data_IF_834373136491
#
_entry.id   IF_834373136491
#
_cell.length_a   1.000
_cell.length_b   1.000
_cell.length_c   1.000
_cell.angle_alpha   90.00
_cell.angle_beta   90.00
_cell.angle_gamma   90.00
#
_symmetry.space_group_name_H-M   'P 1'
#
loop_
_entity.id
_entity.type
_entity.pdbx_description
1 polymer ?
#
# COMPACT_ATOMS: atom_id res chain seq x y z
N UNK A 1 22.45 -12.06 3.92
CA UNK A 1 21.38 -11.60 3.02
C UNK A 1 20.97 -12.27 1.86
N UNK A 2 19.76 -12.54 1.49
CA UNK A 2 19.05 -13.12 0.78
C UNK A 2 19.03 -12.26 -0.49
N UNK A 3 19.89 -13.13 -1.75
CA UNK A 3 19.95 -12.13 -3.09
C UNK A 3 18.98 -11.35 -3.71
N UNK A 4 17.63 -12.15 -3.50
CA UNK A 4 16.22 -11.94 -3.95
C UNK A 4 15.88 -10.57 -3.63
N UNK A 5 16.19 -9.61 -2.34
CA UNK A 5 15.77 -8.71 -1.85
C UNK A 5 16.64 -7.36 -2.28
N UNK A 6 18.01 -7.53 -2.07
CA UNK A 6 19.23 -6.89 -2.05
C UNK A 6 18.99 -5.63 -2.86
N UNK A 7 18.70 -5.87 -4.43
CA UNK A 7 18.89 -4.67 -5.21
C UNK A 7 17.34 -3.57 -4.36
N UNK A 8 16.70 -4.07 -4.37
CA UNK A 8 14.92 -3.21 -3.84
C UNK A 8 15.91 -2.44 -2.55
N UNK A 9 16.67 -3.37 -1.21
CA UNK A 9 17.37 -2.38 -0.31
C UNK A 9 18.33 -1.52 -0.20
N UNK A 10 19.05 -1.92 -1.44
CA UNK A 10 20.33 -1.79 -1.58
C UNK A 10 19.88 0.51 -2.33
N UNK A 11 18.42 -0.05 -3.23
CA UNK A 11 17.85 1.43 -3.61
C UNK A 11 16.89 1.99 -2.92
N UNK A 12 16.40 1.47 -1.74
CA UNK A 12 15.95 2.21 -0.40
C UNK A 12 16.94 2.94 0.03
N UNK A 13 18.02 2.22 0.68
CA UNK A 13 19.23 2.74 1.50
C UNK A 13 19.64 4.08 0.51
N UNK A 14 19.89 4.13 -0.71
CA UNK A 14 19.99 5.05 -1.99
C UNK A 14 19.36 6.14 -1.47
N UNK A 15 17.82 6.05 -1.67
CA UNK A 15 16.37 6.91 -1.47
C UNK A 15 16.70 7.58 -0.41
N UNK A 16 17.26 6.99 0.73
CA UNK A 16 16.98 7.50 2.11
C UNK A 16 17.88 8.60 1.97
N UNK A 17 19.00 8.22 1.54
CA UNK A 17 20.20 9.20 1.18
C UNK A 17 20.81 10.17 0.69
N UNK A 18 19.33 10.42 0.00
CA UNK A 18 19.52 10.91 -1.54
C UNK A 18 18.60 12.35 -0.90
N UNK A 19 20.04 13.50 -1.08
CA UNK A 19 19.75 14.81 -0.66
C UNK A 19 20.13 16.16 -2.23
N UNK A 20 20.30 15.17 -3.15
CA UNK A 20 19.96 15.87 -4.48
C UNK A 20 18.59 16.85 -5.01
N UNK A 21 18.83 17.35 -6.53
CA UNK A 21 18.03 17.87 -6.81
C UNK A 21 16.49 17.22 -7.43
N UNK A 22 16.82 15.99 -8.53
CA UNK A 22 15.97 15.41 -9.10
C UNK A 22 16.59 13.85 -8.59
N UNK A 23 15.36 13.34 -7.48
CA UNK A 23 15.48 11.86 -7.29
C UNK A 23 15.02 10.81 -8.26
N UNK A 24 14.56 11.17 -9.02
CA UNK A 24 14.09 10.63 -10.37
C UNK A 24 15.35 10.49 -11.61
N UNK A 25 15.70 11.64 -11.75
CA UNK A 25 16.85 11.61 -12.78
C UNK A 25 18.22 11.09 -12.36
N UNK A 26 18.43 11.37 -10.94
CA UNK A 26 19.94 11.02 -10.61
C UNK A 26 19.95 10.07 -10.06
N UNK A 27 18.68 9.28 -9.76
CA UNK A 27 19.14 7.82 -8.87
C UNK A 27 17.83 6.89 -10.10
N UNK A 28 16.42 7.14 -9.39
CA UNK A 28 15.83 6.14 -9.94
C UNK A 28 15.90 5.52 -11.67
N UNK A 29 15.91 7.05 -12.87
CA UNK A 29 16.22 6.23 -14.06
C UNK A 29 17.32 5.43 -14.29
N UNK A 30 19.09 5.56 -13.95
CA UNK A 30 20.06 5.46 -13.89
C UNK A 30 19.57 3.57 -13.04
N UNK A 31 19.03 3.49 -12.18
CA UNK A 31 18.89 2.47 -11.30
C UNK A 31 18.31 1.84 -12.37
N UNK A 32 16.81 1.84 -12.95
CA UNK A 32 15.96 1.40 -14.15
C UNK A 32 16.93 0.50 -15.22
N UNK A 33 18.04 1.10 -15.59
CA UNK A 33 18.82 1.02 -16.70
C UNK A 33 19.45 -0.36 -16.15
N UNK A 34 20.09 -0.53 -14.99
CA UNK A 34 20.08 -1.74 -14.50
C UNK A 34 19.53 -2.64 -13.51
N UNK A 35 18.64 -2.62 -13.99
CA UNK A 35 17.11 -3.76 -13.11
C UNK A 35 16.24 -4.59 -13.95
N UNK A 36 17.00 -4.70 -14.98
CA UNK A 36 16.60 -5.41 -16.63
C UNK A 36 15.87 -7.00 -14.98
N UNK A 37 16.72 -7.20 -14.27
CA UNK A 37 16.25 -8.61 -13.56
C UNK A 37 15.29 -8.77 -13.27
N UNK A 38 14.63 -7.28 -12.48
CA UNK A 38 13.33 -7.27 -11.48
C UNK A 38 12.48 -7.31 -12.49
N UNK A 39 12.75 -6.48 -13.36
CA UNK A 39 11.61 -6.17 -14.64
C UNK A 39 11.13 -7.50 -15.30
N UNK A 40 12.07 -8.17 -15.46
CA UNK A 40 11.82 -9.42 -15.69
C UNK A 40 11.44 -10.70 -15.16
N UNK A 41 11.03 -10.76 -14.02
CA UNK A 41 10.85 -11.21 -12.88
C UNK A 41 9.34 -11.10 -12.64
N UNK A 42 9.14 -9.80 -12.74
CA UNK A 42 7.77 -8.96 -12.34
C UNK A 42 7.15 -9.30 -13.66
N UNK A 43 7.53 -9.57 -15.15
CA UNK A 43 6.99 -9.78 -16.25
C UNK A 43 6.75 -11.60 -16.00
N UNK A 44 7.30 -12.31 -15.51
CA UNK A 44 7.20 -13.39 -15.55
C UNK A 44 5.92 -13.94 -14.12
N UNK A 45 5.94 -13.11 -13.25
CA UNK A 45 5.20 -13.35 -12.41
C UNK A 45 3.40 -12.84 -12.37
N UNK A 46 3.69 -11.98 -13.16
CA UNK A 46 1.84 -11.58 -13.64
C UNK A 46 1.10 -12.72 -14.38
N UNK A 47 1.19 -13.52 -15.05
CA UNK A 47 0.87 -14.83 -15.53
C UNK A 47 0.66 -15.58 -14.24
N UNK A 48 1.31 -15.61 -13.30
CA UNK A 48 0.97 -16.75 -12.18
C UNK A 48 -0.07 -15.84 -10.98
N UNK A 49 0.06 -14.43 -11.28
CA UNK A 49 -1.09 -14.18 -10.53
C UNK A 49 -2.16 -13.64 -11.17
N UNK A 50 -2.39 -13.95 -12.19
CA UNK A 50 -3.94 -14.45 -12.90
C UNK A 50 -4.99 -15.05 -12.27
N UNK A 51 -4.19 -16.64 -11.68
CA UNK A 51 -4.90 -17.48 -10.68
C UNK A 51 -5.60 -16.56 -9.56
N UNK A 52 -4.66 -15.89 -9.06
CA UNK A 52 -5.16 -15.21 -8.00
C UNK A 52 -4.81 -16.39 -6.79
N UNK A 53 -3.72 -16.57 -6.54
CA UNK A 53 -3.10 -17.65 -5.70
C UNK A 53 -3.01 -16.88 -4.14
N UNK A 54 -3.60 -17.63 -3.40
CA UNK A 54 -3.44 -17.81 -1.45
C UNK A 54 -1.93 -18.07 -0.87
N UNK A 55 -1.09 -18.13 -1.75
CA UNK A 55 -0.26 -18.86 -1.78
C UNK A 55 1.86 -18.22 -2.62
N UNK A 56 2.55 -17.76 -2.76
CA UNK A 56 3.41 -17.85 -3.69
C UNK A 56 4.88 -18.18 -2.71
N UNK A 57 5.83 -18.75 -3.40
CA UNK A 57 6.66 -18.86 -3.10
C UNK A 57 7.70 -17.66 -1.93
N UNK A 58 8.19 -18.02 -0.86
CA UNK A 58 8.36 -17.13 0.39
C UNK A 58 9.27 -16.12 0.13
N UNK A 59 10.00 -16.36 -1.24
CA UNK A 59 11.32 -15.18 -1.70
C UNK A 59 10.69 -14.44 -2.66
N UNK A 60 9.63 -15.27 -3.21
CA UNK A 60 8.88 -13.56 -4.03
C UNK A 60 7.94 -12.80 -2.97
N UNK A 61 7.17 -13.75 -2.29
CA UNK A 61 6.77 -12.59 -1.00
C UNK A 61 7.50 -11.61 -0.83
N UNK A 62 8.40 -11.63 0.13
CA UNK A 62 9.68 -11.25 0.45
C UNK A 62 10.52 -10.17 -0.62
N UNK A 63 10.30 -10.18 -1.81
CA UNK A 63 10.90 -9.27 -3.14
C UNK A 63 9.57 -8.49 -3.78
N UNK A 64 8.52 -9.13 -3.69
CA UNK A 64 7.22 -8.21 -3.57
C UNK A 64 7.45 -6.99 -2.43
N UNK A 65 7.37 -8.00 -1.32
CA UNK A 65 7.50 -6.53 0.21
C UNK A 65 8.70 -5.65 0.00
N UNK A 66 9.99 -5.69 -0.49
CA UNK A 66 10.93 -5.09 -0.57
C UNK A 66 10.95 -4.06 -1.41
N UNK A 67 10.04 -4.61 -2.61
CA UNK A 67 9.28 -3.45 -3.66
C UNK A 67 8.72 -2.72 -2.80
N UNK A 68 7.54 -2.78 -2.29
CA UNK A 68 6.67 -1.88 -1.61
C UNK A 68 7.33 -1.02 -0.64
N UNK A 69 8.16 -1.85 0.07
CA UNK A 69 8.87 -0.39 0.95
C UNK A 69 9.54 0.69 0.08
N UNK A 70 9.88 0.33 -1.00
CA UNK A 70 10.83 1.49 -1.85
C UNK A 70 10.35 2.30 -2.15
N UNK A 71 9.36 1.73 -2.87
CA UNK A 71 7.57 2.39 -3.08
C UNK A 71 7.02 3.76 -2.00
N UNK A 72 7.15 2.99 -0.68
CA UNK A 72 6.79 3.63 0.62
C UNK A 72 7.67 5.01 0.73
N UNK A 73 9.20 4.35 0.36
CA UNK A 73 10.23 5.90 0.96
C UNK A 73 9.98 6.49 -0.27
N UNK A 74 9.84 6.41 -1.57
CA UNK A 74 9.84 7.10 -2.35
C UNK A 74 8.84 8.06 -2.58
N UNK A 75 7.48 7.73 -1.95
CA UNK A 75 6.50 8.38 -1.59
C UNK A 75 6.85 9.42 -0.76
N UNK A 76 7.48 9.55 0.54
CA UNK A 76 7.91 10.56 1.59
C UNK A 76 8.26 11.97 0.54
N UNK A 77 8.73 11.54 -0.22
CA UNK A 77 8.88 13.13 -1.42
C UNK A 77 7.73 13.52 -1.88
N UNK A 78 6.27 12.93 -2.33
CA UNK A 78 5.34 13.30 -2.77
C UNK A 78 4.25 14.38 -1.16
N UNK A 79 4.87 14.00 0.20
CA UNK A 79 4.12 14.39 1.26
C UNK A 79 4.60 16.04 1.44
N UNK A 80 3.18 17.22 1.75
CA UNK A 80 3.39 17.97 2.40
C UNK A 80 4.27 18.65 2.89
N UNK A 81 4.94 17.90 4.24
CA UNK A 81 5.58 18.41 5.20
C UNK A 81 7.18 17.58 4.86
N UNK A 82 7.88 18.43 5.77
CA UNK A 82 9.38 18.38 5.58
C UNK A 82 10.14 16.93 5.01
N UNK A 83 10.40 16.38 3.83
CA UNK A 83 11.18 15.43 3.29
C UNK A 83 12.42 15.19 3.08
N UNK A 84 13.20 13.76 2.86
CA UNK A 84 14.32 13.66 2.78
C UNK A 84 14.79 14.23 1.35
N UNK A 85 13.89 14.07 0.12
CA UNK A 85 13.66 14.48 -0.71
C UNK A 85 12.40 14.73 -1.38
N UNK A 86 12.42 15.04 -2.42
CA UNK A 86 11.12 15.48 -3.97
C UNK A 86 11.16 14.65 -5.09
N UNK A 87 9.60 14.68 -5.53
CA UNK A 87 9.80 13.47 -6.38
C UNK A 87 8.29 13.93 -6.83
N UNK A 88 8.09 14.18 -8.16
CA UNK A 88 6.84 14.38 -8.79
C UNK A 88 5.90 12.71 -8.82
N UNK A 89 4.44 13.42 -8.81
CA UNK A 89 3.19 11.97 -8.58
C UNK A 89 3.44 11.29 -9.86
N UNK A 90 3.86 12.17 -11.43
CA UNK A 90 4.19 11.79 -12.78
C UNK A 90 5.44 10.82 -12.56
N UNK A 91 6.47 11.49 -12.46
CA UNK A 91 7.69 10.30 -12.02
C UNK A 91 8.10 8.86 -11.11
N UNK A 92 7.03 9.34 -10.35
CA UNK A 92 6.65 8.39 -9.42
C UNK A 92 5.83 7.11 -10.27
N UNK A 93 4.94 7.56 -10.93
CA UNK A 93 4.24 6.56 -11.74
C UNK A 93 5.28 5.88 -12.92
N UNK A 94 6.19 7.07 -13.67
CA UNK A 94 6.84 6.54 -14.22
C UNK A 94 8.00 5.46 -13.73
N UNK A 95 8.62 5.45 -13.07
CA UNK A 95 9.45 4.57 -12.06
C UNK A 95 8.50 3.39 -12.01
N UNK A 96 6.95 3.53 -11.29
CA UNK A 96 6.69 2.01 -11.25
C UNK A 96 6.06 1.64 -12.74
N UNK A 97 5.77 2.26 -13.88
CA UNK A 97 5.12 1.47 -14.74
C UNK A 97 6.77 1.26 -15.58
N UNK A 98 8.04 1.94 -15.79
CA UNK A 98 9.01 1.02 -15.68
C UNK A 98 9.43 -0.23 -15.52
N UNK A 99 8.90 -0.67 -14.39
CA UNK A 99 8.87 -1.46 -13.71
C UNK A 99 7.97 -3.22 -14.05
N UNK A 100 6.95 -2.77 -14.85
CA UNK A 100 6.26 -3.28 -15.61
C UNK A 100 4.92 -3.76 -14.26
N UNK A 101 4.95 -2.54 -13.76
CA UNK A 101 3.62 -2.24 -13.21
C UNK A 101 2.17 -1.11 -13.39
N UNK A 102 1.30 -1.24 -13.53
CA UNK A 102 0.28 -0.42 -13.64
C UNK A 102 -0.28 0.57 -12.76
N UNK A 103 -0.24 1.60 -13.40
CA UNK A 103 -0.96 2.86 -12.95
C UNK A 103 -2.45 2.41 -12.62
N UNK A 104 -3.42 2.57 -11.84
CA UNK A 104 -4.58 2.81 -12.26
C UNK A 104 -4.89 3.83 -10.99
N UNK A 105 -6.12 4.64 -11.74
CA UNK A 105 -7.34 5.95 -11.38
C UNK A 105 -8.09 5.08 -11.28
N UNK A 106 -9.14 4.69 -10.17
CA UNK A 106 -10.90 4.46 -10.11
C UNK A 106 -11.10 6.11 -10.06
N UNK A 107 -12.11 6.06 -10.39
CA UNK A 107 -13.26 7.26 -10.56
C UNK A 107 -14.38 7.17 -9.41
N UNK A 108 -14.23 6.33 -8.46
CA UNK A 108 -14.45 6.40 -7.05
C UNK A 108 -13.71 6.02 -6.19
N UNK A 109 -14.18 6.32 -5.02
CA UNK A 109 -13.46 6.19 -3.72
C UNK A 109 -13.89 4.41 -3.43
N UNK A 110 -12.49 3.82 -2.87
CA UNK A 110 -12.48 2.23 -2.53
C UNK A 110 -11.37 2.21 -1.71
N UNK A 111 -11.42 1.44 -0.21
CA UNK A 111 -10.57 1.01 0.32
C UNK A 111 -9.43 -0.16 -0.06
N UNK A 112 -9.76 -0.57 -0.93
CA UNK A 112 -9.01 -1.43 -1.50
C UNK A 112 -8.00 -0.44 -2.84
N UNK A 113 -8.52 0.15 -3.86
CA UNK A 113 -7.44 1.23 -4.52
C UNK A 113 -6.87 2.27 -3.52
N UNK A 114 -7.56 2.62 -2.44
CA UNK A 114 -7.12 4.05 -2.07
C UNK A 114 -6.80 3.71 -0.58
N UNK A 115 -5.27 4.42 0.27
CA UNK A 115 -5.62 4.89 0.73
C UNK A 115 -5.57 6.15 0.99
N UNK A 116 -6.38 6.76 2.65
CA UNK A 116 -6.86 8.12 2.67
C UNK A 116 -5.54 8.85 3.20
N UNK A 117 -5.38 10.07 2.65
CA UNK A 117 -4.09 10.95 2.88
C UNK A 117 -4.87 12.57 3.18
N UNK A 118 -5.53 12.93 2.81
CA UNK A 118 -6.57 13.84 2.97
C UNK A 118 -7.93 13.71 3.40
N UNK A 119 -8.64 14.55 4.07
CA UNK A 119 -10.15 14.62 4.51
C UNK A 119 -10.90 15.79 4.36
N UNK A 120 -11.62 16.18 3.33
CA UNK A 120 -12.28 16.76 3.51
C UNK A 120 -14.16 16.92 4.08
N UNK A 121 -13.83 17.12 5.22
CA UNK A 121 -15.38 17.23 5.78
C UNK A 121 -16.60 17.21 5.53
N UNK A 122 -17.42 16.73 5.43
CA UNK A 122 -18.90 17.10 4.38
C UNK A 122 -19.53 17.64 5.56
N UNK A 123 -20.74 18.69 4.73
CA UNK A 123 -21.69 19.29 5.68
C UNK A 123 -22.33 18.03 6.58
N UNK A 124 -22.63 17.07 5.92
CA UNK A 124 -23.43 16.30 6.78
C UNK A 124 -22.85 14.94 7.56
N UNK A 125 -22.68 15.00 8.73
CA UNK A 125 -21.17 14.36 9.50
C UNK A 125 -21.73 12.82 9.45
N UNK A 126 -22.91 11.89 8.42
CA UNK A 126 -23.23 10.75 8.20
C UNK A 126 -23.02 10.76 6.11
N UNK A 127 -22.52 11.73 5.96
CA UNK A 127 -21.39 11.41 4.69
C UNK A 127 -21.25 10.49 4.66
N UNK A 128 -21.53 9.11 3.28
CA UNK A 128 -20.57 8.48 2.72
C UNK A 128 -19.62 8.92 1.81
N UNK A 129 -18.02 8.40 2.17
CA UNK A 129 -16.78 8.42 1.62
C UNK A 129 -16.89 9.29 -0.61
N UNK A 130 -16.73 10.16 -1.04
CA UNK A 130 -16.41 10.60 -2.03
C UNK A 130 -15.02 11.16 -2.53
N UNK A 131 -14.89 10.41 -3.36
CA UNK A 131 -13.41 11.12 -4.14
C UNK A 131 -13.24 12.01 -4.44
N UNK A 132 -12.69 12.96 -3.84
CA UNK A 132 -12.32 14.27 -4.48
C UNK A 132 -11.20 14.26 -5.69
N UNK A 133 -10.04 13.78 -5.19
CA UNK A 133 -9.04 13.43 -6.11
C UNK A 133 -7.97 12.61 -5.47
N UNK A 134 -7.13 11.99 -6.60
CA UNK A 134 -6.33 10.96 -6.14
C UNK A 134 -4.71 12.11 -6.79
N UNK A 135 -3.44 11.69 -5.11
CA UNK A 135 -2.53 12.29 -4.93
C UNK A 135 -1.25 11.88 -6.25
N UNK A 136 -1.28 10.42 -5.92
CA UNK A 136 -0.46 9.57 -6.71
C UNK A 136 -1.61 8.47 -7.10
N UNK A 137 -1.30 7.38 -8.17
CA UNK A 137 -1.72 6.33 -8.46
C UNK A 137 -1.54 5.27 -7.85
N UNK A 138 -2.80 4.52 -7.95
CA UNK A 138 -2.76 2.62 -7.42
C UNK A 138 -2.17 2.00 -8.45
N UNK A 139 -1.25 1.39 -7.65
CA UNK A 139 -0.01 0.57 -8.56
C UNK A 139 -0.36 -1.20 -8.25
N UNK A 140 -0.62 -1.87 -9.52
CA UNK A 140 -1.06 -3.22 -9.65
C UNK A 140 -0.06 -3.96 -10.77
N UNK A 141 0.27 -5.80 -10.13
CA UNK A 141 0.40 -6.25 -10.76
C UNK A 141 0.32 -7.04 -11.08
N UNK A 142 -0.70 -7.22 -12.38
CA UNK A 142 -1.70 -7.94 -13.08
C UNK A 142 -2.82 -7.77 -12.22
N UNK A 143 -3.26 -8.73 -11.52
CA UNK A 143 -4.72 -8.39 -10.41
C UNK A 143 -4.12 -8.24 -8.62
N UNK A 144 -2.52 -8.01 -8.58
CA UNK A 144 -2.20 -8.17 -7.30
C UNK A 144 -2.21 -6.36 -6.85
N UNK A 145 -2.45 -6.26 -5.91
CA UNK A 145 -2.18 -4.77 -5.68
C UNK A 145 -0.88 -4.35 -4.89
N UNK A 146 0.01 -4.01 -5.57
CA UNK A 146 1.16 -3.84 -5.27
C UNK A 146 0.89 -2.31 -4.07
N UNK A 147 0.52 -0.93 -4.48
CA UNK A 147 0.08 -0.13 -3.24
C UNK A 147 -0.83 0.63 -4.07
N UNK A 148 -1.83 1.37 -2.78
CA UNK A 148 -3.04 2.49 -2.99
C UNK A 148 -2.25 3.95 -3.12
N UNK A 149 -3.35 4.31 -4.16
CA UNK A 149 -3.06 5.64 -4.69
C UNK A 149 -3.56 5.92 -2.96
N UNK A 150 -2.82 7.16 -3.15
CA UNK A 150 -3.19 8.37 -2.27
C UNK A 150 -4.23 9.10 -2.41
N UNK A 151 -5.73 8.87 -2.10
CA UNK A 151 -7.34 10.10 -1.88
C UNK A 151 -6.79 10.86 -1.22
N UNK A 152 -7.39 11.94 -1.35
CA UNK A 152 -8.81 13.19 -0.12
C UNK A 152 -10.06 12.74 -1.11
N UNK A 153 -10.19 12.69 -0.13
CA UNK A 153 -12.09 11.80 0.00
C UNK A 153 -12.50 12.95 0.64
N UNK A 154 -13.82 13.85 0.12
CA UNK A 154 -15.26 14.21 1.15
C UNK A 154 -16.21 13.38 2.20
N UNK A 155 -15.97 13.10 3.36
CA UNK A 155 -16.57 12.41 4.12
C UNK A 155 -17.28 13.28 5.53
N UNK A 156 -17.86 12.41 5.76
CA UNK A 156 -18.65 12.63 7.25
C UNK A 156 -18.04 12.23 8.52
N UNK A 157 -17.86 13.30 9.12
CA UNK A 157 -17.09 13.01 10.50
C UNK A 157 -17.36 11.98 11.26
N UNK A 158 -18.69 10.57 10.80
CA UNK A 158 -19.60 9.80 11.97
C UNK A 158 -18.60 8.48 11.10
N UNK A 159 -18.72 8.86 9.77
CA UNK A 159 -18.27 7.89 9.07
C UNK A 159 -16.56 7.69 8.90
N UNK A 160 -15.81 8.93 8.78
CA UNK A 160 -14.39 9.06 8.94
C UNK A 160 -14.04 10.48 9.52
N UNK A 161 -13.47 10.10 10.80
CA UNK A 161 -13.15 11.25 11.82
C UNK A 161 -11.83 11.61 11.47
N UNK A 162 -11.61 12.99 11.06
CA UNK A 162 -9.95 12.95 10.48
C UNK A 162 -9.04 12.78 11.08
N UNK A 163 -9.41 12.98 12.93
CA UNK A 163 -8.59 12.71 14.08
C UNK A 163 -8.20 11.74 14.09
N UNK A 164 -9.05 10.32 13.62
CA UNK A 164 -8.66 8.88 13.83
C UNK A 164 -8.17 8.53 12.61
N UNK A 165 -8.58 8.43 11.17
CA UNK A 165 -8.47 8.39 10.28
C UNK A 165 -7.23 8.53 9.39
N UNK A 166 -6.47 9.89 9.90
CA UNK A 166 -5.41 10.22 9.39
C UNK A 166 -4.37 9.97 10.35
N UNK A 167 -4.81 9.67 11.47
CA UNK A 167 -3.64 9.63 13.04
C UNK A 167 -3.31 8.49 13.10
N UNK A 168 -4.29 7.48 13.21
CA UNK A 168 -4.05 5.94 13.80
C UNK A 168 -2.86 5.30 13.13
N UNK A 169 -2.62 4.59 13.72
CA UNK A 169 -1.63 3.29 13.29
C UNK A 169 -1.81 2.88 11.62
N UNK A 170 -0.97 2.99 10.38
CA UNK A 170 -1.38 2.57 9.41
C UNK A 170 -0.80 1.04 9.34
N UNK A 171 -1.28 -0.20 8.92
CA UNK A 171 -1.04 -1.18 9.36
C UNK A 171 -0.55 -2.03 7.82
N UNK A 172 0.37 -2.77 8.10
CA UNK A 172 0.48 -3.63 6.61
C UNK A 172 1.32 -2.27 5.33
N UNK A 173 2.52 -1.20 5.99
CA UNK A 173 2.56 0.06 5.80
C UNK A 173 4.31 -0.39 6.66
N UNK A 174 5.14 0.43 5.69
CA UNK A 174 6.54 0.74 6.07
C UNK A 174 6.97 1.66 6.95
N UNK A 175 6.62 2.74 5.81
CA UNK A 175 7.13 4.82 6.61
C UNK A 175 5.55 4.98 5.72
N UNK A 176 5.69 6.03 7.00
CA UNK A 176 4.27 7.75 5.96
C UNK A 176 5.05 8.60 6.64
N UNK A 177 4.68 9.67 6.05
CA UNK A 177 5.11 10.99 6.59
C UNK A 177 4.16 11.16 7.25
N UNK A 178 4.64 11.84 8.68
CA UNK A 178 3.79 11.99 9.73
C UNK A 178 2.48 11.23 10.32
N UNK A 179 2.59 10.07 10.25
CA UNK A 179 1.50 9.06 10.36
C UNK A 179 2.33 7.65 11.09
N UNK A 180 2.21 6.94 12.59
CA UNK A 180 2.59 6.10 12.87
C UNK A 180 2.62 4.64 11.69
N UNK A 181 3.08 3.83 11.61
CA UNK A 181 2.96 2.59 10.77
C UNK A 181 3.46 1.13 11.41
N UNK A 182 2.82 0.14 11.31
CA UNK A 182 3.32 -1.05 11.40
C UNK A 182 2.89 -2.25 10.24
N UNK A 183 4.34 -3.22 10.38
CA UNK A 183 3.85 -4.32 9.74
C UNK A 183 4.59 -5.69 10.44
N UNK A 184 4.40 -6.70 9.79
CA UNK A 184 4.59 -8.20 10.42
C UNK A 184 6.44 -7.75 10.57
N UNK A 185 7.04 -7.22 10.60
CA UNK A 185 8.53 -7.03 10.69
C UNK A 185 8.83 -5.63 11.70
N UNK A 186 7.85 -5.20 11.95
CA UNK A 186 8.26 -3.97 12.93
C UNK A 186 8.74 -5.00 14.14
N UNK A 187 8.47 -5.25 14.51
CA UNK A 187 8.89 -6.09 16.40
C UNK A 187 10.34 -6.86 15.63
N UNK A 188 10.77 -6.83 14.29
CA UNK A 188 12.09 -7.79 13.95
C UNK A 188 13.24 -6.95 14.09
N UNK A 189 14.41 -7.55 13.98
CA UNK A 189 15.82 -6.44 14.03
C UNK A 189 16.03 -6.45 12.60
N UNK A 190 16.48 -5.24 12.18
CA UNK A 190 16.53 -4.60 10.63
C UNK A 190 17.29 -4.93 9.87
N UNK A 191 17.77 -6.32 9.65
CA UNK A 191 17.90 -7.60 8.65
C UNK A 191 16.74 -8.34 8.56
N UNK A 192 16.11 -8.90 9.38
CA UNK A 192 14.85 -9.72 9.51
C UNK A 192 14.00 -9.35 8.87
N UNK A 193 13.44 -7.86 8.77
CA UNK A 193 12.70 -7.14 8.64
C UNK A 193 12.08 -7.68 6.70
N UNK A 194 13.27 -7.34 6.15
CA UNK A 194 13.52 -7.60 4.47
C UNK A 194 13.16 -9.00 4.42
N UNK A 195 12.16 -9.72 5.34
CA UNK A 195 11.65 -11.30 5.42
C UNK A 195 10.02 -11.01 5.86
N UNK A 196 9.51 -10.21 5.40
CA UNK A 196 8.36 -10.05 5.77
C UNK A 196 7.27 -10.44 4.66
N UNK A 197 6.58 -11.14 4.51
CA UNK A 197 5.66 -11.99 3.50
C UNK A 197 5.07 -10.60 3.05
N UNK A 198 5.22 -10.15 2.04
CA UNK A 198 4.07 -9.26 1.44
C UNK A 198 2.58 -9.35 1.12
N UNK A 199 1.36 -8.39 1.78
CA UNK A 199 0.20 -8.86 1.43
C UNK A 199 -0.27 -9.31 0.56
N UNK A 200 -1.32 -10.32 0.09
CA UNK A 200 -1.82 -10.67 -0.94
C UNK A 200 -3.55 -10.06 -1.18
N UNK A 201 -3.51 -8.36 -1.59
CA UNK A 201 -5.01 -8.13 -2.04
C UNK A 201 -4.89 -8.49 -3.46
N UNK A 202 -6.30 -8.84 -4.01
CA UNK A 202 -6.36 -9.02 -5.53
C UNK A 202 -8.11 -8.12 -6.22
N UNK A 203 -7.71 -7.92 -6.97
CA UNK A 203 -9.16 -6.79 -7.73
C UNK A 203 -9.39 -7.67 -9.14
N UNK A 204 -10.35 -8.38 -9.24
CA UNK A 204 -11.32 -8.86 -10.40
C UNK A 204 -11.89 -8.13 -10.91
N UNK A 205 -12.49 -8.53 -11.99
CA UNK A 205 -13.68 -7.74 -12.43
C UNK A 205 -14.84 -7.81 -11.69
N UNK A 206 -15.02 -8.75 -10.87
CA UNK A 206 -16.28 -8.30 -9.85
C UNK A 206 -16.13 -8.40 -8.29
N UNK A 207 -15.08 -8.60 -8.15
CA UNK A 207 -14.79 -9.34 -6.46
C UNK A 207 -13.16 -8.17 -6.38
N UNK A 208 -13.05 -7.81 -4.86
CA UNK A 208 -11.42 -7.58 -3.79
C UNK A 208 -11.61 -8.65 -3.45
N UNK A 209 -10.47 -9.44 -3.43
CA UNK A 209 -9.84 -10.46 -2.43
C UNK A 209 -8.76 -9.74 -1.09
N UNK A 210 -9.30 -9.51 0.30
CA UNK A 210 -8.30 -8.69 0.81
C UNK A 210 -7.62 -10.07 1.30
N UNK A 211 -6.51 -9.88 1.91
CA UNK A 211 -5.18 -10.83 2.70
C UNK A 211 -5.96 -12.19 2.15
N UNK A 212 -5.38 -12.33 1.02
CA UNK A 212 -5.17 -13.95 0.54
C UNK A 212 -5.01 -14.94 0.63
N UNK A 213 -4.23 -14.49 1.43
CA UNK A 213 -2.65 -15.00 2.05
C UNK A 213 -2.76 -15.39 3.12
N UNK A 214 -3.65 -14.84 4.16
CA UNK A 214 -4.22 -15.16 5.74
C UNK A 214 -4.81 -16.51 5.80
N UNK A 215 -4.64 -17.23 7.29
CA UNK A 215 -4.93 -18.34 7.50
C UNK A 215 -6.82 -18.58 7.67
N UNK A 216 -7.11 -17.29 7.70
CA UNK A 216 -8.85 -17.08 7.98
C UNK A 216 -8.98 -16.98 9.28
N UNK A 217 -8.08 -17.08 10.30
CA UNK A 217 -8.63 -17.37 11.63
C UNK A 217 -8.24 -16.13 12.32
N UNK A 218 -9.51 -15.90 13.02
CA UNK A 218 -10.02 -14.38 14.19
C UNK A 218 -9.30 -14.76 15.11
N UNK A 219 -8.87 -13.74 15.21
CA UNK A 219 -7.57 -12.93 15.91
C UNK A 219 -8.18 -12.18 17.35
N UNK A 220 -8.54 -12.91 18.50
CA UNK A 220 -9.19 -11.57 19.69
C UNK A 220 -10.69 -11.46 19.95
N UNK A 221 -11.02 -11.06 20.87
CA UNK A 221 -12.27 -10.59 21.23
C UNK A 221 -12.83 -9.14 20.15
N UNK A 222 -12.15 -8.68 19.40
CA UNK A 222 -12.32 -7.60 18.48
C UNK A 222 -13.65 -7.82 17.37
N UNK A 223 -14.39 -7.44 17.80
CA UNK A 223 -15.72 -7.52 17.22
C UNK A 223 -15.48 -7.56 15.62
N UNK A 224 -15.89 -8.43 14.75
CA UNK A 224 -15.75 -8.93 13.30
C UNK A 224 -15.91 -7.43 12.31
N UNK A 225 -16.50 -6.64 12.59
CA UNK A 225 -17.06 -5.54 12.08
C UNK A 225 -15.75 -4.38 12.28
N UNK A 226 -14.83 -4.30 12.82
CA UNK A 226 -13.41 -3.61 13.48
C UNK A 226 -12.53 -4.45 13.00
N UNK A 227 -12.51 -5.79 12.85
CA UNK A 227 -11.54 -6.90 12.43
C UNK A 227 -11.59 -6.18 10.44
N UNK A 228 -12.55 -6.00 10.08
CA UNK A 228 -13.10 -6.00 8.66
C UNK A 228 -12.63 -4.49 8.21
N UNK A 229 -12.80 -3.25 9.10
CA UNK A 229 -12.68 -2.25 9.02
C UNK A 229 -10.75 -1.83 8.84
N UNK A 230 -10.08 -2.77 9.75
CA UNK A 230 -8.72 -2.45 9.73
C UNK A 230 -8.13 -3.66 8.72
N UNK A 231 -8.83 -4.55 8.23
CA UNK A 231 -8.19 -5.23 6.87
C UNK A 231 -8.53 -3.98 5.88
N UNK A 232 -9.96 -3.48 5.56
CA UNK A 232 -10.14 -2.86 4.18
C UNK A 232 -9.27 -1.63 4.53
N UNK A 233 -9.11 -1.01 5.29
CA UNK A 233 -8.80 0.10 5.37
C UNK A 233 -7.45 0.74 5.40
N UNK A 234 -7.01 -0.40 6.45
CA UNK A 234 -5.88 -0.63 7.05
C UNK A 234 -5.42 0.23 8.28
N UNK A 235 -6.55 1.14 8.88
CA UNK A 235 -6.10 1.85 9.69
C UNK A 235 -7.48 1.62 10.44
N UNK A 236 -7.81 2.29 11.62
CA UNK A 236 -9.26 2.94 11.93
C UNK A 236 -9.34 4.04 11.47
N UNK A 237 -10.95 4.35 11.44
CA UNK A 237 -11.72 5.43 10.60
C UNK A 237 -12.54 6.67 11.57
N UNK A 238 -13.07 6.02 12.68
CA UNK A 238 -13.74 6.79 13.63
C UNK A 238 -13.32 6.50 14.99
N UNK A 239 -12.64 5.72 15.74
CA UNK A 239 -12.20 5.32 16.73
C UNK A 239 -10.92 4.68 17.22
N UNK A 240 -10.25 5.21 17.88
CA UNK A 240 -8.64 4.57 17.92
C UNK A 240 -8.54 3.25 19.10
N UNK A 241 -9.75 2.60 19.22
CA UNK A 241 -9.54 1.02 20.15
C UNK A 241 -9.20 0.40 19.41
N UNK A 242 -8.99 0.03 18.24
CA UNK A 242 -7.92 -0.66 17.98
C UNK A 242 -6.67 -0.22 17.34
N UNK A 243 -6.56 0.99 17.86
CA UNK A 243 -4.74 1.46 17.33
C UNK A 243 -4.00 0.87 18.19
N UNK A 244 -2.99 0.00 17.89
CA UNK A 244 -2.67 -1.18 19.02
C UNK A 244 -1.70 -2.47 18.03
N UNK A 245 -0.97 -3.35 19.12
CA UNK A 245 -0.35 -4.34 18.27
C UNK A 245 -1.10 -5.28 17.49
N UNK A 246 -1.97 -5.54 18.39
CA UNK A 246 -3.26 -6.98 18.05
C UNK A 246 -4.00 -5.79 16.90
N UNK A 247 -3.35 -6.53 15.04
CA UNK A 247 -4.02 -6.26 13.84
C UNK A 247 -4.39 -7.79 13.46
N UNK A 248 -5.30 -7.65 12.51
CA UNK A 248 -5.91 -8.77 12.11
C UNK A 248 -5.23 -9.57 10.74
N UNK A 249 -4.14 -9.97 11.44
CA UNK A 249 -3.01 -10.20 9.66
C UNK A 249 -3.54 -11.79 9.45
N UNK A 250 -4.05 -12.50 10.24
CA UNK A 250 -4.69 -13.83 9.73
C UNK A 250 -6.26 -13.73 8.90
N UNK A 251 -6.37 -12.70 8.94
CA UNK A 251 -7.89 -12.58 8.50
C UNK A 251 -7.90 -12.20 6.95
N UNK A 252 -8.90 -13.05 6.27
CA UNK A 252 -9.07 -12.93 4.70
C UNK A 252 -10.12 -12.73 4.62
N UNK A 253 -11.10 -11.97 4.03
CA UNK A 253 -12.25 -11.10 3.20
C UNK A 253 -12.48 -10.71 1.65
N UNK A 254 -13.53 -11.23 1.34
CA UNK A 254 -13.98 -10.86 -0.07
C UNK A 254 -15.29 -10.20 -0.24
N UNK A 255 -14.92 -9.01 -1.27
CA UNK A 255 -16.37 -8.20 -1.67
C UNK A 255 -16.48 -8.51 -2.90
N UNK A 256 -17.88 -8.23 -3.10
CA UNK A 256 -18.28 -7.72 -4.59
C UNK A 256 -17.98 -6.49 -5.05
N UNK A 257 -17.62 -6.45 -6.27
CA UNK A 257 -17.54 -5.21 -6.97
C UNK A 257 -18.96 -5.40 -7.85
N UNK A 258 -19.89 -4.91 -6.96
CA UNK A 258 -21.27 -4.28 -7.42
C UNK A 258 -20.30 -3.20 -8.61
N UNK A 259 -21.53 -3.63 -10.10
CA UNK A 259 -21.32 -2.71 -10.78
C UNK A 259 -22.05 -1.17 -9.91
N UNK A 260 -21.52 -0.25 -9.79
CA UNK A 260 -21.91 1.13 -8.98
C UNK A 260 -22.80 1.50 -10.50
N UNK A 261 -24.10 1.77 -10.25
CA UNK A 261 -25.22 1.67 -11.15
C UNK A 261 -24.88 2.62 -11.52
N UNK A 262 -24.75 2.73 -12.90
CA UNK A 262 -24.11 4.32 -13.93
C UNK A 262 -24.94 5.67 -13.74
#
# INVERSE_FOLDING_TARGET
>A
MHQNQSTYRTLCEAVWAYDGPSLFDDLLAPWLDTAQAEIAWLCDLTPVLASLPSKLPREDLWRLYALTRLLDVIRLGMAPLATPHTIEPEEYTRFAEALSLTAVEPSSYHPFWHEVVAIEVAVSQSAMPRLVRTQWATLMLGPLLISRGGATVNAGSDVMNPDVALKSTLYWAYVRNGRSTRDLGSDWGSNSQWRTEHRLDYATQTEFHFNKGGTGETFDETPLIDALELLRYRCCLTSRRYDGPDFPHALTYVESRLASPA
#
